data_IF_998049495123
#
_entry.id   IF_998049495123
#
_cell.length_a   1.000
_cell.length_b   1.000
_cell.length_c   1.000
_cell.angle_alpha   90.00
_cell.angle_beta   90.00
_cell.angle_gamma   90.00
#
_symmetry.space_group_name_H-M   'P 1'
#
loop_
_entity.id
_entity.type
_entity.pdbx_description
1 polymer ?
#
# COMPACT_ATOMS: atom_id res chain seq x y z
N UNK A 1 -3.27 -9.40 9.04
CA UNK A 1 -2.67 -9.05 7.40
C UNK A 1 -2.40 -7.75 7.76
N UNK A 2 -1.84 -6.91 7.46
CA UNK A 2 -1.91 -5.38 7.09
C UNK A 2 -1.79 -4.96 6.06
N UNK A 3 -2.28 -3.80 5.64
CA UNK A 3 -2.34 -2.41 4.59
C UNK A 3 -1.00 -1.75 4.77
N UNK A 4 -0.19 -1.70 4.34
CA UNK A 4 0.98 -1.07 4.02
C UNK A 4 0.98 0.52 3.74
N UNK A 5 1.03 1.75 3.73
CA UNK A 5 0.89 3.10 3.29
C UNK A 5 2.37 3.52 3.48
N UNK A 6 3.37 3.37 2.73
CA UNK A 6 4.83 4.32 2.99
C UNK A 6 4.59 5.44 2.14
N UNK A 7 4.65 6.34 2.38
CA UNK A 7 5.32 7.93 1.91
C UNK A 7 6.71 8.08 2.16
N UNK A 8 7.33 8.21 1.07
CA UNK A 8 8.49 8.84 1.20
C UNK A 8 9.48 9.60 0.09
N UNK A 9 10.39 9.87 0.38
CA UNK A 9 11.25 10.59 -1.02
C UNK A 9 11.91 10.10 -2.22
N UNK A 10 11.40 10.37 -3.12
CA UNK A 10 11.51 9.43 -4.62
C UNK A 10 12.95 8.93 -4.61
N UNK A 11 14.05 8.74 -3.75
CA UNK A 11 15.62 7.99 -4.02
C UNK A 11 15.34 7.17 -3.16
N UNK A 12 14.67 7.36 -2.01
CA UNK A 12 14.16 5.80 -1.27
C UNK A 12 13.45 4.72 -2.03
N UNK A 13 13.19 4.72 -2.59
CA UNK A 13 12.16 4.20 -3.70
C UNK A 13 12.45 2.37 -3.75
N UNK A 14 13.98 2.90 -4.14
CA UNK A 14 15.15 1.29 -4.83
C UNK A 14 15.02 1.00 -3.30
N UNK A 15 15.33 1.71 -2.49
CA UNK A 15 15.82 1.02 -1.06
C UNK A 15 14.15 0.52 -0.39
N UNK A 16 13.30 0.62 -0.36
CA UNK A 16 11.97 0.24 0.09
C UNK A 16 11.68 -0.90 -0.81
N UNK A 17 12.01 -1.11 -2.28
CA UNK A 17 11.79 -1.97 -3.33
C UNK A 17 12.42 -3.04 -2.66
N UNK A 18 13.84 -2.78 -2.37
CA UNK A 18 14.75 -4.11 -2.39
C UNK A 18 14.57 -4.74 -0.80
N UNK A 19 13.90 -3.78 0.47
CA UNK A 19 13.38 -4.14 1.54
C UNK A 19 12.61 -5.12 0.97
N UNK A 20 11.10 -4.57 0.41
CA UNK A 20 9.91 -5.34 -0.14
C UNK A 20 10.61 -6.90 -0.44
N UNK A 21 11.13 -6.99 -0.99
CA UNK A 21 12.06 -8.16 -2.10
C UNK A 21 12.31 -9.30 -0.94
N UNK A 22 12.89 -8.69 -0.25
CA UNK A 22 13.93 -9.20 1.00
C UNK A 22 13.02 -10.11 1.58
N UNK A 23 12.07 -9.44 2.34
CA UNK A 23 10.58 -9.80 2.90
C UNK A 23 9.60 -10.69 2.55
N UNK A 24 9.84 -11.27 1.07
CA UNK A 24 8.66 -11.77 -0.05
C UNK A 24 7.47 -11.40 0.55
N UNK A 25 7.10 -9.62 -0.36
CA UNK A 25 6.30 -9.00 -0.35
C UNK A 25 5.57 -8.97 -1.81
N UNK A 26 4.78 -9.71 -1.95
CA UNK A 26 4.58 -9.92 -3.84
C UNK A 26 3.53 -8.97 -4.30
N UNK A 27 2.96 -8.09 -3.29
CA UNK A 27 2.70 -7.01 -4.01
C UNK A 27 2.78 -5.52 -4.10
N UNK A 28 3.48 -4.91 -4.08
CA UNK A 28 3.56 -3.38 -4.34
C UNK A 28 2.98 -2.39 -5.19
N UNK A 29 2.83 -1.58 -5.11
CA UNK A 29 1.97 -0.66 -6.06
C UNK A 29 2.72 0.84 -5.79
N UNK A 30 3.08 1.32 -6.87
CA UNK A 30 4.11 2.56 -6.53
C UNK A 30 3.14 3.77 -7.29
N UNK A 31 3.40 4.94 -6.37
CA UNK A 31 2.32 6.10 -7.10
C UNK A 31 3.47 7.37 -6.77
N UNK A 32 3.23 8.35 -7.28
CA UNK A 32 3.31 9.58 -7.50
C UNK A 32 2.90 11.12 -6.84
N UNK A 33 3.02 11.32 -5.94
CA UNK A 33 2.50 12.28 -4.84
C UNK A 33 3.48 13.35 -4.70
N UNK A 34 2.81 14.77 -3.92
CA UNK A 34 3.09 15.67 -4.07
C UNK A 34 3.08 15.78 -2.25
N UNK A 35 4.08 16.17 -1.20
CA UNK A 35 3.74 16.82 -0.15
C UNK A 35 2.62 18.61 0.17
N UNK A 36 2.42 18.40 0.86
CA UNK A 36 1.44 19.67 1.30
C UNK A 36 2.11 20.77 1.94
N UNK A 37 3.09 20.41 2.57
CA UNK A 37 3.79 21.67 3.62
C UNK A 37 3.97 22.92 2.83
N UNK A 38 3.66 24.12 3.06
CA UNK A 38 3.97 25.36 2.75
C UNK A 38 6.02 25.33 2.43
N UNK A 39 6.11 25.78 1.58
CA UNK A 39 7.27 26.33 1.46
C UNK A 39 8.27 26.61 2.97
N UNK A 40 7.58 28.52 3.28
CA UNK A 40 8.64 28.18 4.61
C UNK A 40 8.85 26.72 5.57
N UNK A 41 7.79 25.76 5.64
CA UNK A 41 8.27 24.77 6.18
C UNK A 41 9.31 23.78 5.92
N UNK A 42 9.35 23.67 4.45
CA UNK A 42 10.26 23.10 3.69
C UNK A 42 11.79 23.54 4.11
N UNK A 43 11.74 24.82 3.98
CA UNK A 43 12.78 25.85 3.89
C UNK A 43 14.01 25.09 5.38
N UNK A 44 12.68 25.60 6.74
CA UNK A 44 12.98 25.73 7.92
C UNK A 44 13.43 24.34 7.87
N UNK A 45 13.26 22.94 7.28
CA UNK A 45 13.59 21.46 7.74
C UNK A 45 14.80 20.87 6.75
N UNK A 46 15.24 22.05 5.94
CA UNK A 46 16.35 22.32 4.21
C UNK A 46 15.48 21.06 3.90
N UNK A 47 14.49 21.18 3.17
CA UNK A 47 13.80 20.09 1.86
C UNK A 47 13.28 20.62 0.62
N UNK A 48 14.48 20.23 0.36
CA UNK A 48 15.07 20.85 -1.60
C UNK A 48 12.96 20.51 -2.69
N UNK A 49 12.66 19.48 -2.19
CA UNK A 49 11.37 18.95 -2.97
C UNK A 49 10.31 18.46 -2.31
N UNK A 50 9.56 18.88 -2.69
CA UNK A 50 8.07 18.52 -1.96
C UNK A 50 7.46 16.96 -2.91
N UNK A 51 8.26 16.33 -3.46
CA UNK A 51 7.91 15.34 -4.48
C UNK A 51 8.02 14.32 -2.91
N UNK A 52 6.82 13.18 -3.87
CA UNK A 52 6.75 12.08 -2.62
C UNK A 52 6.20 10.49 -3.69
N UNK A 53 6.80 9.71 -3.00
CA UNK A 53 6.17 8.61 -3.47
C UNK A 53 5.54 7.71 -2.92
N UNK A 54 4.49 7.61 -2.94
CA UNK A 54 3.33 6.38 -2.31
C UNK A 54 3.94 4.71 -2.52
N UNK A 55 4.13 3.96 -1.64
CA UNK A 55 4.15 3.02 -2.30
C UNK A 55 3.39 2.38 -1.03
N UNK A 56 2.02 1.22 -1.98
CA UNK A 56 0.80 0.39 -1.13
C UNK A 56 1.83 -1.17 -1.27
N UNK A 57 1.50 -1.33 -0.01
CA UNK A 57 2.07 -3.44 -0.03
C UNK A 57 1.12 -4.02 1.24
N UNK A 58 1.14 -5.20 0.66
CA UNK A 58 -0.07 -6.32 2.20
C UNK A 58 1.38 -7.21 2.61
N UNK A 59 1.21 -7.23 3.79
CA UNK A 59 2.02 -8.03 4.81
C UNK A 59 1.34 -8.86 6.09
N UNK A 60 1.86 -9.99 6.35
CA UNK A 60 1.54 -10.43 7.42
C UNK A 60 1.85 -9.23 8.48
N UNK A 61 1.25 -9.80 9.88
CA UNK A 61 2.03 -8.83 10.91
C UNK A 61 3.22 -8.94 11.29
N UNK A 62 3.44 -10.05 11.16
CA UNK A 62 5.23 -10.49 11.46
C UNK A 62 6.09 -9.87 10.41
N UNK A 63 5.51 -9.38 9.04
CA UNK A 63 6.45 -8.90 7.84
C UNK A 63 6.29 -7.68 7.94
N UNK A 64 5.26 -7.30 8.26
CA UNK A 64 4.71 -5.75 8.60
C UNK A 64 5.62 -4.94 9.88
N UNK A 65 5.93 -5.84 10.63
CA UNK A 65 6.72 -5.32 12.06
C UNK A 65 8.17 -5.33 11.52
N UNK A 66 8.84 -6.71 10.55
CA UNK A 66 10.01 -6.08 10.34
C UNK A 66 9.82 -5.09 9.66
N UNK A 67 9.42 -4.67 8.22
CA UNK A 67 9.58 -4.04 7.19
C UNK A 67 9.20 -2.31 7.79
N UNK A 68 8.46 -2.57 8.97
CA UNK A 68 8.49 -0.90 9.45
C UNK A 68 10.00 -0.58 10.16
N UNK A 69 10.61 -1.82 11.15
CA UNK A 69 11.89 -1.65 11.73
C UNK A 69 12.70 -1.50 10.60
N UNK A 70 12.81 -2.33 9.43
CA UNK A 70 13.88 -1.97 8.28
C UNK A 70 14.21 -0.15 7.62
N UNK A 71 12.53 -0.46 7.11
CA UNK A 71 12.37 1.34 7.26
C UNK A 71 12.59 2.21 8.09
N UNK A 72 12.87 2.26 9.65
CA UNK A 72 12.74 2.96 10.35
C UNK A 72 14.51 3.00 10.11
N UNK A 73 15.57 1.66 10.25
CA UNK A 73 16.39 1.49 10.16
C UNK A 73 17.42 2.53 9.01
N UNK A 74 16.88 2.19 7.22
CA UNK A 74 17.69 2.29 6.39
C UNK A 74 17.45 3.28 5.73
N UNK A 75 16.35 3.96 5.35
CA UNK A 75 15.70 4.87 5.35
C UNK A 75 15.33 5.87 6.53
N UNK A 76 15.59 6.22 7.57
CA UNK A 76 15.06 7.11 8.80
C UNK A 76 13.34 7.47 8.94
N UNK A 77 12.57 6.60 8.63
CA UNK A 77 11.16 7.30 8.54
C UNK A 77 10.86 7.27 10.18
N UNK A 78 10.24 7.94 9.97
CA UNK A 78 9.56 9.21 11.22
C UNK A 78 10.71 10.08 12.08
N UNK A 79 11.64 10.62 10.41
CA UNK A 79 12.37 11.64 11.24
C UNK A 79 11.46 12.59 10.05
N UNK A 80 11.40 13.92 10.83
CA UNK A 80 11.04 14.81 9.85
C UNK A 80 11.41 14.95 8.20
N UNK A 81 11.25 14.91 7.42
CA UNK A 81 11.53 15.34 5.68
C UNK A 81 11.62 13.90 5.21
N UNK A 82 11.70 12.73 6.24
CA UNK A 82 11.74 11.27 5.32
C UNK A 82 10.98 10.69 5.14
N UNK A 83 9.77 10.76 5.71
CA UNK A 83 8.70 10.12 5.29
C UNK A 83 7.70 9.67 6.74
N UNK A 84 6.75 9.06 6.46
CA UNK A 84 5.94 8.53 7.05
C UNK A 84 5.50 6.61 7.11
N UNK A 85 5.53 5.85 7.86
CA UNK A 85 4.93 4.63 7.80
C UNK A 85 3.83 4.09 7.75
N UNK A 86 2.59 3.42 7.62
CA UNK A 86 1.51 3.79 8.01
C UNK A 86 0.52 1.95 7.69
N UNK A 87 0.41 1.57 8.92
CA UNK A 87 -0.17 0.02 8.83
C UNK A 87 -1.85 0.14 9.22
N UNK A 88 -2.81 -0.08 8.17
CA UNK A 88 -3.82 -0.29 8.69
C UNK A 88 -4.05 -1.50 8.69
N UNK A 89 -4.84 -2.47 9.68
CA UNK A 89 -5.41 -3.81 9.56
C UNK A 89 -6.47 -4.04 8.53
N UNK A 90 -6.20 -5.35 7.86
CA UNK A 90 -7.05 -5.60 6.78
C UNK A 90 -8.12 -6.39 7.82
N UNK A 91 -9.32 -5.98 7.46
CA UNK A 91 -10.56 -6.67 7.74
C UNK A 91 -10.93 -7.79 6.69
N UNK A 92 -10.69 -7.50 5.52
CA UNK A 92 -11.15 -8.84 4.43
C UNK A 92 -10.39 -8.62 3.30
N UNK A 93 -9.78 -10.04 2.31
CA UNK A 93 -9.34 -9.70 1.32
C UNK A 93 -10.74 -10.65 0.32
N UNK A 94 -10.89 -10.11 -0.68
CA UNK A 94 -11.68 -10.47 -1.42
C UNK A 94 -10.93 -11.81 -2.71
N UNK A 95 -11.30 -13.25 -2.62
CA UNK A 95 -10.69 -14.29 -3.68
C UNK A 95 -9.42 -14.94 -2.29
N UNK A 96 -9.78 -16.60 -2.55
CA UNK A 96 -8.99 -17.24 -1.91
C UNK A 96 -7.11 -17.00 -2.20
N UNK A 97 -7.47 -17.25 -3.49
CA UNK A 97 -6.10 -17.54 -4.16
C UNK A 97 -5.16 -16.44 -3.78
N UNK A 98 -6.02 -14.97 -4.17
CA UNK A 98 -5.50 -13.91 -3.12
C UNK A 98 -4.81 -13.77 -2.17
N UNK A 99 -5.96 -14.21 -1.47
CA UNK A 99 -5.23 -14.35 0.14
C UNK A 99 -3.83 -14.89 0.42
N UNK A 100 -4.13 -15.92 0.05
CA UNK A 100 -2.71 -17.09 -0.32
C UNK A 100 -1.47 -16.66 -0.77
N UNK A 101 -1.52 -15.58 -2.03
CA UNK A 101 -0.59 -15.08 -2.70
C UNK A 101 -0.16 -13.38 -1.74
N UNK A 102 -1.01 -13.51 -1.25
CA UNK A 102 -0.60 -12.11 -0.04
C UNK A 102 0.45 -12.44 0.93
N UNK A 103 -0.07 -13.31 1.41
CA UNK A 103 1.20 -14.23 2.28
C UNK A 103 1.68 -14.85 2.05
N UNK A 104 2.20 -14.83 1.13
CA UNK A 104 3.39 -15.86 0.64
C UNK A 104 3.17 -16.99 1.16
N UNK A 105 2.07 -17.84 1.42
CA UNK A 105 1.56 -18.94 1.66
C UNK A 105 0.87 -19.84 0.62
N UNK A 106 0.86 -21.21 0.25
CA UNK A 106 -0.24 -21.70 -0.57
C UNK A 106 -1.41 -22.50 -0.47
N UNK A 107 -1.29 -22.58 1.11
CA UNK A 107 -2.79 -22.90 1.55
C UNK A 107 -3.46 -21.55 1.72
N UNK A 108 -5.23 -21.99 1.06
CA UNK A 108 -6.27 -21.82 0.92
C UNK A 108 -6.63 -21.30 2.61
N UNK A 109 -6.05 -19.68 2.77
CA UNK A 109 -6.78 -19.17 3.98
C UNK A 109 -8.25 -18.86 3.83
N UNK A 110 -8.74 -19.25 4.29
CA UNK A 110 -10.57 -18.78 4.27
C UNK A 110 -10.03 -17.81 5.56
N UNK A 111 -10.94 -16.09 5.06
CA UNK A 111 -10.63 -15.31 5.52
C UNK A 111 -11.92 -15.10 5.84
N UNK A 112 -13.01 -15.12 7.58
CA UNK A 112 -14.15 -14.56 7.68
C UNK A 112 -14.43 -13.24 7.81
N UNK A 113 -14.77 -11.96 7.52
CA UNK A 113 -14.68 -10.65 7.91
C UNK A 113 -15.59 -11.03 9.05
N UNK A 114 -15.43 -9.62 10.23
CA UNK A 114 -15.86 -9.59 10.66
C UNK A 114 -16.58 -8.43 10.26
N UNK A 115 -18.01 -7.77 10.07
CA UNK A 115 -18.59 -6.49 9.95
C UNK A 115 -19.10 -6.17 10.85
N UNK A 116 -18.81 -5.07 11.66
CA UNK A 116 -19.33 -4.65 12.68
C UNK A 116 -19.07 -3.29 12.43
N UNK A 117 -18.60 -2.18 11.38
CA UNK A 117 -18.57 -0.66 11.42
C UNK A 117 -19.45 -0.10 10.50
N UNK A 118 -19.88 1.25 11.13
CA UNK A 118 -20.44 2.01 10.11
C UNK A 118 -19.89 2.40 8.96
N UNK A 119 -18.80 2.34 9.08
CA UNK A 119 -18.21 2.62 7.29
C UNK A 119 -17.10 1.67 6.77
N UNK A 120 -16.24 1.68 6.05
CA UNK A 120 -15.57 0.30 5.23
C UNK A 120 -14.70 1.19 3.95
N UNK A 121 -13.42 1.36 4.70
CA UNK A 121 -12.69 1.36 3.08
C UNK A 121 -12.47 0.25 2.69
N UNK A 122 -13.11 0.09 0.98
CA UNK A 122 -12.94 -0.80 0.17
C UNK A 122 -11.48 -0.16 -0.86
N UNK A 123 -10.74 -0.97 -1.00
CA UNK A 123 -9.49 -0.97 -2.08
C UNK A 123 -9.49 -1.85 -3.12
N UNK A 124 -9.77 -1.56 -4.44
CA UNK A 124 -9.65 -2.90 -5.71
C UNK A 124 -8.65 -2.76 -6.30
N UNK A 125 -7.53 -3.54 -6.39
CA UNK A 125 -6.61 -3.03 -7.10
C UNK A 125 -6.74 -4.28 -8.36
N UNK A 126 -7.00 -3.49 -9.50
CA UNK A 126 -7.27 -4.32 -10.86
C UNK A 126 -6.65 -3.49 -11.88
N UNK A 127 -6.77 -4.36 -12.95
CA UNK A 127 -6.06 -4.09 -14.58
C UNK A 127 -6.57 -3.10 -15.34
N UNK A 128 -6.07 -2.48 -15.87
CA UNK A 128 -6.59 -1.34 -17.11
C UNK A 128 -7.21 -1.75 -17.51
N UNK A 129 -8.67 -0.62 -17.43
CA UNK A 129 -10.19 -1.02 -18.20
C UNK A 129 -10.58 -1.90 -17.47
N UNK A 130 -10.98 -1.95 -16.03
CA UNK A 130 -11.93 -2.85 -15.69
C UNK A 130 -12.34 -1.93 -14.22
N UNK A 131 -12.37 -0.51 -14.64
CA UNK A 131 -12.56 0.61 -13.41
C UNK A 131 -14.33 0.71 -13.89
N UNK A 132 -15.04 0.32 -14.75
CA UNK A 132 -16.36 0.26 -15.04
C UNK A 132 -17.37 -0.47 -14.39
N UNK A 133 -16.18 -1.70 -14.78
CA UNK A 133 -16.82 -3.30 -14.26
C UNK A 133 -16.95 -2.79 -12.32
N UNK A 134 -15.36 -2.74 -11.83
CA UNK A 134 -15.57 -2.49 -10.57
C UNK A 134 -16.44 -2.00 -9.68
N UNK A 135 -16.87 -0.88 -10.57
CA UNK A 135 -17.98 0.75 -9.97
C UNK A 135 -19.42 0.25 -10.41
N UNK A 136 -19.71 -0.81 -11.58
CA UNK A 136 -20.65 -1.25 -11.79
C UNK A 136 -20.96 -2.03 -10.31
N UNK A 137 -20.48 -2.90 -10.06
CA UNK A 137 -20.18 -4.20 -9.08
C UNK A 137 -20.56 -3.06 -8.15
N UNK A 138 -19.47 -2.54 -7.39
CA UNK A 138 -19.92 -1.58 -6.04
C UNK A 138 -21.33 -0.66 -6.14
N UNK A 139 -21.69 -0.19 -7.16
CA UNK A 139 -22.84 0.67 -7.05
C UNK A 139 -24.09 -0.28 -7.06
N UNK A 140 -24.23 -1.14 -7.42
CA UNK A 140 -24.60 -2.50 -7.29
C UNK A 140 -24.67 -3.24 -5.58
N UNK A 141 -24.15 -3.03 -5.14
CA UNK A 141 -23.43 -3.40 -3.84
C UNK A 141 -24.07 -1.86 -2.69
N UNK A 142 -24.72 -0.96 -3.33
CA UNK A 142 -25.02 0.20 -2.59
C UNK A 142 -23.65 1.20 -2.34
N UNK A 143 -22.91 1.36 -3.27
CA UNK A 143 -21.55 2.09 -3.07
C UNK A 143 -22.10 3.52 -3.32
N UNK A 144 -21.94 4.55 -3.31
CA UNK A 144 -22.47 5.86 -3.63
C UNK A 144 -21.47 6.13 -4.77
N UNK A 145 -20.09 6.02 -4.59
CA UNK A 145 -19.30 6.53 -5.60
C UNK A 145 -17.70 6.19 -5.09
N UNK A 146 -16.89 5.83 -6.14
CA UNK A 146 -14.75 5.76 -5.79
C UNK A 146 -14.37 6.93 -6.02
N UNK A 147 -13.01 6.38 -5.87
CA UNK A 147 -11.96 7.14 -6.27
C UNK A 147 -10.92 6.48 -7.26
N UNK A 148 -10.61 6.45 -8.58
CA UNK A 148 -9.53 5.82 -8.97
C UNK A 148 -8.47 6.32 -9.28
N UNK A 149 -7.48 5.44 -9.17
CA UNK A 149 -6.32 6.18 -9.40
C UNK A 149 -5.34 5.27 -10.00
N UNK A 150 -4.47 5.82 -10.12
CA UNK A 150 -3.59 5.07 -11.46
C UNK A 150 -2.31 4.66 -10.53
N UNK A 151 -1.85 3.24 -10.34
CA UNK A 151 -0.57 3.08 -10.45
C UNK A 151 0.47 2.42 -10.97
N UNK A 152 1.35 1.75 -10.81
CA UNK A 152 2.06 1.10 -11.21
C UNK A 152 2.81 -0.17 -10.11
N UNK A 153 2.20 -1.64 -10.34
CA UNK A 153 2.95 -2.86 -9.81
C UNK A 153 3.92 -3.04 -9.84
N UNK A 154 4.81 -2.93 -8.74
CA UNK A 154 6.37 -3.05 -8.65
C UNK A 154 6.71 -4.49 -8.07
N UNK A 155 5.60 -5.64 -8.14
CA UNK A 155 5.82 -6.99 -7.46
C UNK A 155 6.29 -7.73 -8.11
N UNK A 156 7.23 -8.37 -7.44
CA UNK A 156 7.67 -10.13 -8.63
C UNK A 156 6.70 -10.57 -9.24
N UNK A 157 7.27 -10.94 -10.66
CA UNK A 157 6.77 -11.65 -11.99
C UNK A 157 5.84 -12.69 -11.32
N UNK A 158 4.45 -12.97 -11.74
CA UNK A 158 3.51 -14.08 -11.10
C UNK A 158 2.12 -13.24 -10.53
N UNK A 159 1.89 -12.00 -10.05
CA UNK A 159 1.22 -11.54 -9.46
C UNK A 159 -0.35 -12.21 -10.26
N UNK A 160 -1.40 -12.92 -9.91
CA UNK A 160 -2.46 -12.80 -10.43
C UNK A 160 -3.24 -11.66 -11.62
N UNK A 161 -3.30 -12.44 -12.96
CA UNK A 161 -3.99 -11.13 -13.13
C UNK A 161 -5.68 -10.94 -13.44
#
# INVERSE_FOLDING_TARGET
>A
MNYIISIINPDSLSILMDLCNQLDLPLSITMAGRGTAVQSMLDLLGIESNERRIVFTVASEEKTKKLIQAQKRHMHIGVPGHGIVIAVPIKSVGGGKTVAFLNGETDNAAYTPSLNYAHELIVAVCSQGCTDMVMNAARAAGARGGTVLHGKGTGANGAPK
#
